data_IF_593473066762
#
_entry.id   IF_593473066762
#
_cell.length_a   1.000
_cell.length_b   1.000
_cell.length_c   1.000
_cell.angle_alpha   90.00
_cell.angle_beta   90.00
_cell.angle_gamma   90.00
#
_symmetry.space_group_name_H-M   'P 1'
#
loop_
_entity.id
_entity.type
_entity.pdbx_description
1 polymer ?
#
# COMPACT_ATOMS: atom_id res chain seq x y z
N UNK A 1 -7.98 33.07 20.54
CA UNK A 1 -8.49 34.02 19.81
C UNK A 1 -7.96 33.22 18.40
N UNK A 2 -8.55 32.74 17.49
CA UNK A 2 -8.74 32.62 15.93
C UNK A 2 -10.05 33.57 15.56
N UNK A 3 -9.82 34.76 14.88
CA UNK A 3 -10.94 35.11 13.86
C UNK A 3 -10.96 34.27 12.47
N UNK A 4 -12.17 33.90 12.44
CA UNK A 4 -12.88 33.23 11.48
C UNK A 4 -12.92 34.73 10.57
N UNK A 5 -12.65 34.77 9.37
CA UNK A 5 -13.33 35.60 8.30
C UNK A 5 -14.89 35.69 8.12
N UNK A 6 -15.49 36.11 8.25
CA UNK A 6 -16.68 35.66 7.96
C UNK A 6 -17.06 35.39 6.55
N UNK A 7 -17.88 34.45 6.31
CA UNK A 7 -18.44 33.75 4.91
C UNK A 7 -18.70 35.06 3.84
N UNK A 8 -19.75 36.23 4.41
CA UNK A 8 -19.88 37.39 3.69
C UNK A 8 -18.83 37.93 3.11
N UNK A 9 -17.86 38.24 4.18
CA UNK A 9 -16.69 39.00 3.51
C UNK A 9 -15.79 38.27 2.68
N UNK A 10 -15.72 36.80 2.85
CA UNK A 10 -14.97 36.47 1.87
C UNK A 10 -15.48 36.24 0.48
N UNK A 11 -17.44 36.24 0.27
CA UNK A 11 -17.69 36.21 -0.40
C UNK A 11 -17.40 37.76 -1.41
N UNK A 12 -17.73 38.73 -0.78
CA UNK A 12 -16.91 40.17 -1.48
C UNK A 12 -16.08 40.24 -1.48
N UNK A 13 -14.73 39.89 -1.03
CA UNK A 13 -13.65 39.57 -1.45
C UNK A 13 -13.51 39.12 -3.16
N UNK A 14 -14.14 38.03 -2.94
CA UNK A 14 -14.55 36.94 -4.24
C UNK A 14 -15.23 37.43 -5.62
N UNK A 15 -15.98 38.16 -5.40
CA UNK A 15 -17.10 39.29 -6.00
C UNK A 15 -16.17 40.43 -6.57
N UNK A 16 -15.25 40.95 -6.00
CA UNK A 16 -14.59 42.07 -6.07
C UNK A 16 -13.22 41.48 -7.18
N UNK A 17 -13.23 40.56 -7.09
CA UNK A 17 -11.86 40.45 -8.00
C UNK A 17 -12.03 39.42 -9.10
N UNK A 18 -11.80 39.51 -10.19
CA UNK A 18 -11.62 38.65 -11.22
C UNK A 18 -10.45 37.66 -11.52
N UNK A 19 -11.11 36.61 -11.26
CA UNK A 19 -10.16 35.59 -11.56
C UNK A 19 -9.18 35.65 -13.02
N UNK A 20 -10.02 35.82 -14.14
CA UNK A 20 -9.11 36.27 -15.12
C UNK A 20 -8.13 37.47 -14.77
N UNK A 21 -8.83 38.66 -14.73
CA UNK A 21 -7.98 39.63 -14.33
C UNK A 21 -6.87 39.54 -13.78
N UNK A 22 -7.02 38.80 -12.21
CA UNK A 22 -5.83 38.27 -11.12
C UNK A 22 -4.56 37.97 -11.63
N UNK A 23 -5.29 36.86 -12.51
CA UNK A 23 -4.32 35.60 -13.62
C UNK A 23 -3.76 36.43 -14.67
N UNK A 24 -4.24 37.43 -15.38
CA UNK A 24 -3.90 38.12 -16.33
C UNK A 24 -2.66 38.72 -16.00
N UNK A 25 -2.17 39.30 -15.29
CA UNK A 25 -1.07 40.36 -14.76
C UNK A 25 -0.09 39.16 -14.67
N UNK A 26 -0.37 38.19 -14.37
CA UNK A 26 0.63 36.71 -13.61
C UNK A 26 0.83 36.05 -15.23
N UNK A 27 0.11 35.96 -16.71
CA UNK A 27 0.38 34.67 -17.00
C UNK A 27 -0.51 35.47 -18.52
N UNK A 28 0.29 34.72 -19.60
CA UNK A 28 -0.36 35.07 -21.04
C UNK A 28 -1.50 34.23 -20.66
N UNK A 29 -2.32 35.30 -21.31
CA UNK A 29 -4.03 34.45 -21.04
C UNK A 29 -4.25 34.26 -22.38
N UNK A 30 -4.10 33.54 -22.95
CA UNK A 30 -4.22 32.85 -24.78
C UNK A 30 -6.15 32.71 -24.39
N UNK A 31 -6.82 33.68 -24.88
CA UNK A 31 -8.78 32.96 -24.98
C UNK A 31 -9.06 31.93 -25.74
N UNK A 32 -8.96 31.18 -25.02
CA UNK A 32 -9.57 29.63 -25.74
C UNK A 32 -11.23 29.62 -25.26
N UNK A 33 -11.94 29.69 -26.33
CA UNK A 33 -13.25 29.76 -26.24
C UNK A 33 -14.13 30.48 -24.85
N UNK A 34 -14.48 29.47 -24.04
CA UNK A 34 -14.83 30.59 -22.77
C UNK A 34 -13.93 30.62 -21.62
N UNK A 35 -12.60 30.07 -21.57
CA UNK A 35 -11.91 29.88 -21.26
C UNK A 35 -10.62 30.57 -21.44
N UNK A 36 -9.52 30.72 -20.71
CA UNK A 36 -8.45 30.77 -21.09
C UNK A 36 -7.23 30.14 -20.59
N UNK A 37 -6.29 29.75 -21.67
CA UNK A 37 -5.22 28.78 -21.81
C UNK A 37 -4.27 29.92 -21.25
N UNK A 38 -3.41 29.42 -20.59
CA UNK A 38 -1.68 30.04 -20.49
C UNK A 38 -0.77 28.55 -20.45
N UNK A 39 0.58 28.89 -20.39
CA UNK A 39 1.69 27.92 -19.99
C UNK A 39 1.19 28.38 -18.45
N UNK A 40 1.69 26.94 -17.91
CA UNK A 40 1.66 27.73 -16.17
C UNK A 40 2.00 28.37 -15.38
N UNK A 41 2.09 29.58 -14.63
CA UNK A 41 2.73 30.30 -14.33
C UNK A 41 3.35 29.61 -12.96
N UNK A 42 3.16 28.92 -12.47
CA UNK A 42 3.61 27.92 -11.56
C UNK A 42 4.67 27.02 -11.86
N UNK A 43 4.83 26.36 -13.08
CA UNK A 43 6.12 26.01 -13.57
C UNK A 43 6.19 25.91 -15.47
N UNK A 44 7.56 25.86 -15.59
CA UNK A 44 7.54 26.16 -17.00
C UNK A 44 7.70 24.94 -18.21
N UNK A 45 6.58 24.86 -19.01
CA UNK A 45 6.19 24.44 -19.76
C UNK A 45 5.99 24.70 -21.02
N UNK A 46 6.18 23.79 -22.41
CA UNK A 46 6.29 24.48 -23.83
C UNK A 46 4.95 24.41 -23.97
N UNK A 47 4.05 23.78 -23.84
CA UNK A 47 2.76 23.44 -23.90
C UNK A 47 1.63 24.04 -23.02
N UNK A 48 0.59 24.94 -23.29
CA UNK A 48 -0.24 25.18 -22.35
C UNK A 48 -0.96 24.16 -21.83
N UNK A 49 -0.25 23.93 -19.89
CA UNK A 49 -1.41 23.34 -19.47
C UNK A 49 -2.35 23.90 -18.32
N UNK A 50 -2.08 25.14 -17.84
CA UNK A 50 -2.87 26.03 -17.61
C UNK A 50 -4.00 26.47 -18.14
N UNK A 51 -5.14 26.36 -17.08
CA UNK A 51 -6.49 26.87 -17.45
C UNK A 51 -7.63 27.65 -16.34
N UNK A 52 -7.95 29.01 -17.34
CA UNK A 52 -8.69 29.40 -16.07
C UNK A 52 -9.65 29.65 -16.72
N UNK A 53 -11.05 29.69 -15.40
CA UNK A 53 -12.65 30.08 -16.32
C UNK A 53 -13.17 31.28 -15.36
N UNK A 54 -13.37 31.84 -16.38
CA UNK A 54 -13.60 33.01 -15.65
C UNK A 54 -15.10 33.08 -15.40
N UNK A 55 -16.10 32.26 -15.90
CA UNK A 55 -17.64 32.27 -15.33
C UNK A 55 -17.37 31.38 -13.56
N UNK A 56 -16.93 30.18 -14.06
CA UNK A 56 -16.48 29.60 -12.80
C UNK A 56 -15.67 30.00 -11.58
N UNK A 57 -14.88 31.27 -11.71
CA UNK A 57 -13.55 31.85 -11.00
C UNK A 57 -12.74 31.00 -10.47
N UNK A 58 -12.48 29.78 -11.00
CA UNK A 58 -11.02 29.04 -10.78
C UNK A 58 -10.25 28.59 -11.85
N UNK A 59 -9.08 28.49 -11.67
CA UNK A 59 -7.87 28.18 -12.27
C UNK A 59 -7.64 26.42 -11.86
N UNK A 60 -6.76 26.05 -13.13
CA UNK A 60 -6.52 24.42 -13.15
C UNK A 60 -5.22 24.13 -13.60
N UNK A 61 -3.84 23.32 -13.15
CA UNK A 61 -2.85 23.25 -13.90
C UNK A 61 -2.50 21.81 -13.39
N UNK A 62 -2.54 20.87 -14.50
CA UNK A 62 -1.97 19.43 -13.98
C UNK A 62 -1.90 18.39 -14.55
N UNK A 63 -0.25 17.85 -14.76
CA UNK A 63 -0.44 16.53 -15.20
C UNK A 63 -1.44 15.25 -14.42
N UNK A 64 -1.85 14.65 -14.73
CA UNK A 64 -2.48 13.46 -14.21
C UNK A 64 -2.00 11.74 -14.16
N UNK A 65 -2.56 11.00 -13.70
CA UNK A 65 -2.33 10.16 -13.28
C UNK A 65 -3.60 9.17 -15.02
N UNK A 66 -3.24 7.78 -15.68
CA UNK A 66 -4.36 7.40 -16.20
C UNK A 66 -5.44 6.71 -15.63
N UNK A 67 -6.56 6.52 -15.94
CA UNK A 67 -7.43 5.39 -15.50
C UNK A 67 -6.60 3.89 -14.99
N UNK A 68 -7.24 3.70 -14.13
CA UNK A 68 -6.45 2.68 -13.38
C UNK A 68 -5.05 3.03 -12.66
N UNK A 69 -5.02 3.69 -12.37
CA UNK A 69 -3.83 4.22 -11.68
C UNK A 69 -3.95 4.50 -10.25
N UNK A 70 -3.24 2.89 -9.23
CA UNK A 70 -3.97 2.36 -7.42
C UNK A 70 -3.58 4.35 -6.83
N UNK A 71 -4.66 4.53 -6.16
CA UNK A 71 -4.54 5.35 -5.10
C UNK A 71 -4.31 4.72 -3.76
N UNK A 72 -3.12 4.98 -2.99
CA UNK A 72 -3.23 4.60 -2.03
C UNK A 72 -4.49 5.38 -0.62
N UNK A 73 -5.16 4.78 -0.25
CA UNK A 73 -6.22 4.77 1.06
C UNK A 73 -5.91 4.49 2.44
N UNK A 74 -6.91 4.37 3.22
CA UNK A 74 -6.63 3.62 4.21
C UNK A 74 -7.17 2.50 4.33
N UNK A 75 -8.23 2.67 3.51
CA UNK A 75 -8.60 0.74 3.46
C UNK A 75 -7.43 0.08 1.82
N UNK A 76 -6.52 0.26 2.09
CA UNK A 76 -5.61 0.02 0.45
C UNK A 76 -5.39 0.89 -0.41
N UNK A 77 -5.28 0.18 -1.34
CA UNK A 77 -5.04 0.90 -2.58
C UNK A 77 -6.53 0.70 -3.55
N UNK A 78 -7.30 2.06 -3.97
CA UNK A 78 -8.29 2.06 -4.76
C UNK A 78 -7.82 2.63 -5.80
N UNK A 79 -8.77 2.25 -7.17
CA UNK A 79 -8.13 2.71 -9.12
C UNK A 79 -8.66 4.18 -8.44
N UNK A 80 -7.72 4.96 -9.48
CA UNK A 80 -7.61 7.23 -9.30
C UNK A 80 -9.50 7.02 -9.50
N UNK A 81 -9.98 6.36 -10.65
CA UNK A 81 -11.24 6.48 -10.85
C UNK A 81 -12.56 6.17 -9.94
N UNK A 82 -12.23 5.62 -8.70
CA UNK A 82 -12.82 5.38 -7.84
C UNK A 82 -12.94 5.67 -6.37
N UNK A 83 -12.01 7.29 -6.36
CA UNK A 83 -11.83 7.58 -5.40
C UNK A 83 -12.65 8.42 -5.07
N UNK A 84 -13.47 9.03 -3.88
CA UNK A 84 -14.44 10.01 -3.60
C UNK A 84 -14.27 11.31 -3.12
N UNK A 85 -15.38 11.71 -2.88
CA UNK A 85 -14.08 13.44 -2.02
C UNK A 85 -15.04 13.14 -0.68
N UNK A 86 -14.06 13.57 0.44
CA UNK A 86 -13.75 13.01 1.57
C UNK A 86 -13.04 11.97 2.02
N UNK A 87 -12.50 10.80 0.88
CA UNK A 87 -11.94 9.94 1.26
C UNK A 87 -10.35 10.44 1.37
N UNK A 88 -10.16 9.44 2.34
CA UNK A 88 -8.42 9.49 2.97
C UNK A 88 -7.23 8.70 1.89
N UNK A 89 -6.72 9.75 1.69
CA UNK A 89 -5.16 9.29 0.85
C UNK A 89 -3.75 9.85 1.40
N UNK A 90 -3.04 8.76 0.67
CA UNK A 90 -1.48 8.75 1.33
C UNK A 90 -1.21 10.49 0.79
N UNK A 91 -0.57 11.50 1.28
CA UNK A 91 0.10 12.62 0.92
C UNK A 91 2.00 12.15 0.87
N UNK A 92 2.22 13.07 -0.01
CA UNK A 92 3.97 13.55 0.07
C UNK A 92 4.67 13.31 0.97
N UNK A 93 3.86 13.70 2.16
CA UNK A 93 4.30 13.77 3.71
C UNK A 93 4.19 12.83 4.50
N UNK A 94 3.56 11.65 4.40
CA UNK A 94 3.42 10.24 4.98
C UNK A 94 2.31 10.31 5.86
N UNK A 95 1.31 10.99 5.30
CA UNK A 95 0.14 11.63 6.27
C UNK A 95 -1.09 10.82 5.29
N UNK A 96 -2.54 10.81 5.93
CA UNK A 96 -3.53 10.83 5.19
C UNK A 96 -4.58 12.04 5.28
N UNK A 97 -4.75 12.25 4.21
CA UNK A 97 -5.86 13.65 4.22
C UNK A 97 -6.88 13.76 2.73
N UNK A 98 -8.19 13.96 3.36
CA UNK A 98 -9.03 14.39 2.52
C UNK A 98 -8.76 14.48 1.29
N UNK A 99 -10.13 13.80 -0.18
CA UNK A 99 -9.74 14.54 -0.68
C UNK A 99 -10.68 15.36 -1.15
N UNK A 100 -10.40 16.50 -1.24
CA UNK A 100 -11.42 17.99 -1.55
C UNK A 100 -12.18 17.89 -2.48
N UNK A 101 -11.67 17.50 -3.99
CA UNK A 101 -12.09 17.36 -5.10
C UNK A 101 -11.62 16.32 -6.00
N UNK A 102 -12.10 15.94 -6.86
CA UNK A 102 -12.14 15.18 -7.92
C UNK A 102 -11.94 15.65 -9.31
N UNK A 103 -11.08 15.74 -9.93
CA UNK A 103 -10.26 16.28 -11.65
C UNK A 103 -10.32 15.03 -12.61
N UNK A 104 -11.32 15.24 -13.64
CA UNK A 104 -11.14 14.60 -14.32
C UNK A 104 -10.86 15.39 -16.17
N UNK A 105 -10.14 15.22 -16.96
CA UNK A 105 -10.09 15.32 -18.27
C UNK A 105 -9.92 14.13 -19.06
N UNK A 106 -10.62 13.83 -20.65
CA UNK A 106 -10.27 13.85 -21.95
C UNK A 106 -8.53 14.27 -22.30
N UNK A 107 -7.54 13.11 -22.38
CA UNK A 107 -6.08 13.29 -22.63
C UNK A 107 -5.59 12.39 -23.87
N UNK A 108 -5.33 13.35 -24.83
CA UNK A 108 -4.28 12.63 -26.27
C UNK A 108 -3.21 12.98 -25.72
N UNK A 109 -1.87 12.22 -25.80
CA UNK A 109 -0.88 12.57 -25.42
C UNK A 109 0.20 11.47 -24.63
N UNK A 110 1.41 11.78 -24.84
CA UNK A 110 2.32 10.64 -24.26
C UNK A 110 2.33 10.63 -23.42
N UNK A 111 2.33 9.23 -22.63
CA UNK A 111 2.66 8.73 -21.25
C UNK A 111 3.78 8.67 -21.04
N UNK A 112 4.13 8.82 -19.64
CA UNK A 112 5.76 8.29 -19.34
C UNK A 112 5.29 6.73 -18.43
N UNK A 113 6.16 6.13 -18.57
CA UNK A 113 6.32 5.04 -17.87
C UNK A 113 7.18 4.41 -17.30
N UNK A 114 6.95 4.53 -15.89
CA UNK A 114 8.28 4.64 -15.22
C UNK A 114 8.43 2.92 -14.39
N UNK A 115 9.69 2.34 -14.34
CA UNK A 115 10.36 1.23 -14.16
C UNK A 115 11.26 1.64 -12.80
N UNK A 116 11.26 1.16 -11.61
CA UNK A 116 11.54 1.13 -11.05
C UNK A 116 12.70 -0.15 -10.69
N UNK A 117 14.09 0.22 -9.83
CA UNK A 117 14.94 -1.13 -9.81
C UNK A 117 14.16 -2.14 -9.10
N UNK A 118 13.26 -2.19 -8.09
CA UNK A 118 12.84 -2.93 -6.81
C UNK A 118 11.49 -3.10 -7.34
N UNK A 119 10.86 -2.79 -8.25
CA UNK A 119 9.60 -3.23 -8.64
C UNK A 119 9.79 -3.44 -10.52
N UNK A 120 8.65 -4.75 -10.64
CA UNK A 120 8.66 -4.61 -11.92
C UNK A 120 6.76 -4.32 -12.58
N UNK A 121 6.41 -3.73 -11.84
CA UNK A 121 5.22 -2.78 -11.80
C UNK A 121 5.38 -1.39 -12.33
N UNK A 122 5.41 -1.00 -13.56
CA UNK A 122 5.02 0.46 -13.61
C UNK A 122 4.45 1.49 -13.27
N UNK A 123 4.76 2.68 -12.85
CA UNK A 123 3.80 4.01 -12.95
C UNK A 123 3.78 4.45 -14.05
N UNK A 124 2.32 4.63 -14.44
CA UNK A 124 2.28 5.29 -15.39
C UNK A 124 1.63 7.12 -15.13
N UNK A 125 2.07 7.81 -15.47
CA UNK A 125 1.66 9.54 -15.51
C UNK A 125 1.76 10.54 -16.81
N UNK A 126 1.58 11.26 -16.73
CA UNK A 126 1.65 12.39 -18.28
C UNK A 126 2.39 12.77 -17.57
N UNK A 127 3.16 13.54 -19.04
CA UNK A 127 4.47 14.12 -19.26
C UNK A 127 5.04 15.34 -18.52
N UNK A 128 3.68 16.03 -17.72
CA UNK A 128 3.67 17.08 -17.20
C UNK A 128 3.42 17.16 -15.82
N UNK A 129 3.31 15.17 -15.10
CA UNK A 129 3.21 16.08 -14.01
C UNK A 129 4.13 15.24 -13.17
N UNK A 130 4.38 16.56 -12.06
CA UNK A 130 5.28 16.56 -11.61
C UNK A 130 5.37 15.40 -10.52
N UNK A 131 7.04 15.12 -10.31
CA UNK A 131 7.17 14.23 -9.14
C UNK A 131 8.37 14.69 -8.38
N UNK A 132 8.42 14.04 -6.95
CA UNK A 132 9.79 14.65 -6.26
C UNK A 132 11.10 13.57 -6.74
N UNK A 133 12.21 13.85 -6.95
CA UNK A 133 12.94 13.46 -7.89
C UNK A 133 14.33 14.15 -7.06
N UNK A 134 15.74 12.79 -6.38
CA UNK A 134 16.88 13.41 -6.58
C UNK A 134 17.57 12.91 -8.10
N UNK A 135 17.76 13.75 -8.49
CA UNK A 135 18.79 13.89 -9.83
C UNK A 135 20.27 13.62 -9.38
N UNK A 136 20.16 12.21 -10.51
CA UNK A 136 21.85 11.66 -10.35
C UNK A 136 23.19 12.25 -11.18
N UNK A 137 24.35 12.29 -10.98
CA UNK A 137 25.01 12.63 -11.85
C UNK A 137 25.99 11.93 -11.86
N UNK A 138 27.10 11.44 -13.15
CA UNK A 138 27.57 11.12 -13.34
C UNK A 138 28.72 10.57 -12.31
N UNK A 139 29.42 9.59 -12.10
CA UNK A 139 30.41 9.29 -10.65
C UNK A 139 31.60 9.09 -11.62
N UNK A 140 32.54 10.59 -11.65
CA UNK A 140 33.32 10.56 -11.61
C UNK A 140 34.77 9.42 -11.06
N UNK A 141 34.73 8.61 -9.71
CA UNK A 141 35.25 8.30 -8.77
C UNK A 141 35.58 6.55 -9.46
N UNK A 142 36.73 6.37 -10.23
CA UNK A 142 37.55 5.21 -10.62
C UNK A 142 36.80 5.02 -11.84
N UNK A 143 36.42 5.47 -13.58
CA UNK A 143 35.97 5.98 -14.45
C UNK A 143 34.75 4.49 -14.70
N UNK A 144 33.87 4.62 -13.54
CA UNK A 144 32.67 3.74 -13.50
C UNK A 144 31.22 4.24 -13.76
N UNK A 145 30.76 3.42 -15.06
CA UNK A 145 29.43 3.89 -15.43
C UNK A 145 28.54 3.86 -14.61
N UNK A 146 27.95 4.27 -13.20
CA UNK A 146 27.35 4.87 -12.60
C UNK A 146 27.09 6.00 -12.36
N UNK A 147 25.54 6.10 -11.96
CA UNK A 147 25.47 7.64 -11.83
C UNK A 147 24.66 7.50 -10.34
N UNK A 148 24.86 6.10 -9.32
CA UNK A 148 24.47 6.05 -8.37
C UNK A 148 25.92 5.94 -7.46
N UNK A 149 25.97 6.45 -6.68
CA UNK A 149 26.54 6.56 -5.35
C UNK A 149 26.20 5.17 -4.54
N UNK A 150 27.23 4.16 -4.49
CA UNK A 150 27.51 2.88 -3.66
C UNK A 150 27.27 3.10 -2.60
N UNK A 151 26.63 2.51 -1.59
CA UNK A 151 26.64 1.94 -0.38
C UNK A 151 27.77 2.28 0.97
N UNK A 152 29.21 1.88 -0.25
CA UNK A 152 30.69 2.01 0.34
C UNK A 152 31.32 3.46 0.32
N UNK A 153 30.76 4.16 -0.47
CA UNK A 153 30.79 5.70 -1.27
C UNK A 153 31.05 6.75 0.54
N UNK A 154 30.40 6.59 1.30
CA UNK A 154 30.75 7.21 2.44
C UNK A 154 31.71 7.31 2.93
N UNK A 155 32.89 5.56 2.92
CA UNK A 155 34.05 5.75 3.51
C UNK A 155 34.77 6.47 2.83
N UNK A 156 35.13 6.00 1.55
CA UNK A 156 36.35 6.26 0.56
C UNK A 156 35.95 7.29 -1.04
N UNK A 157 34.92 8.04 -0.59
CA UNK A 157 34.52 8.48 -2.28
C UNK A 157 34.72 10.36 -2.21
N UNK A 158 36.36 10.58 -2.56
CA UNK A 158 36.55 11.95 -2.35
C UNK A 158 35.44 12.74 -3.28
N UNK A 159 34.51 12.47 -3.61
CA UNK A 159 33.05 13.41 -4.48
C UNK A 159 32.22 13.46 -3.55
N UNK A 160 32.19 12.40 -2.90
CA UNK A 160 31.23 12.07 -1.82
C UNK A 160 29.45 13.00 -2.31
N UNK A 161 29.07 12.64 -3.38
CA UNK A 161 27.89 13.88 -4.10
C UNK A 161 26.36 13.32 -3.24
N UNK A 162 26.27 12.18 -2.87
CA UNK A 162 25.56 12.20 -1.72
C UNK A 162 24.97 13.20 -0.77
N UNK A 163 26.37 13.90 -0.49
CA UNK A 163 25.74 15.29 0.83
C UNK A 163 25.70 16.23 -0.39
N UNK A 164 25.53 16.57 -1.13
CA UNK A 164 24.43 17.18 -2.18
C UNK A 164 23.06 16.81 -2.93
N UNK A 165 23.07 16.52 -2.45
CA UNK A 165 21.40 15.60 -3.15
C UNK A 165 20.63 16.48 -2.15
N UNK A 166 19.69 16.90 -3.58
CA UNK A 166 18.12 17.92 -2.96
C UNK A 166 17.43 17.25 -3.57
N UNK A 167 16.24 17.29 -2.96
CA UNK A 167 14.97 16.59 -3.20
C UNK A 167 14.38 17.88 -4.28
N UNK A 168 14.08 17.79 -5.60
CA UNK A 168 13.66 18.24 -6.60
C UNK A 168 11.95 17.65 -6.84
N UNK A 169 11.54 18.86 -7.59
CA UNK A 169 10.03 18.97 -7.89
C UNK A 169 10.06 18.84 -9.61
N UNK A 170 9.88 18.06 -10.26
CA UNK A 170 10.14 18.15 -11.58
C UNK A 170 9.11 17.58 -12.48
N UNK A 171 8.71 17.93 -13.55
CA UNK A 171 7.97 17.10 -14.49
C UNK A 171 8.72 15.55 -15.14
N UNK A 172 7.83 14.68 -15.29
CA UNK A 172 7.91 13.42 -15.21
C UNK A 172 8.95 13.60 -16.69
N UNK A 173 8.55 14.35 -17.57
CA UNK A 173 9.30 14.07 -18.75
C UNK A 173 10.89 14.95 -18.80
N UNK A 174 11.05 15.20 -17.62
CA UNK A 174 12.55 15.40 -17.33
C UNK A 174 13.56 14.29 -16.42
N UNK A 175 12.65 13.11 -16.18
CA UNK A 175 13.01 12.16 -15.56
C UNK A 175 14.60 11.60 -16.59
N UNK A 176 15.79 11.65 -15.76
CA UNK A 176 16.68 10.27 -16.52
C UNK A 176 16.85 8.99 -15.53
N UNK A 177 17.20 8.25 -16.48
CA UNK A 177 17.60 7.05 -16.25
C UNK A 177 18.61 7.28 -14.89
N UNK A 178 18.70 6.03 -13.90
CA UNK A 178 18.78 6.32 -12.66
C UNK A 178 18.69 7.51 -11.63
N UNK A 179 18.04 8.06 -11.99
CA UNK A 179 17.13 9.51 -11.15
C UNK A 179 16.68 8.92 -9.87
N UNK A 180 16.59 9.00 -8.61
CA UNK A 180 15.96 8.26 -7.56
C UNK A 180 14.85 9.03 -7.64
N UNK A 181 13.42 8.41 -7.10
CA UNK A 181 12.02 8.77 -7.40
C UNK A 181 11.55 9.01 -5.67
N UNK A 182 11.16 9.41 -5.24
CA UNK A 182 10.97 9.29 -3.96
C UNK A 182 9.38 8.44 -3.29
N UNK A 183 9.60 7.88 -2.70
CA UNK A 183 8.38 7.37 -2.19
C UNK A 183 7.37 7.59 -0.66
N UNK A 184 6.28 8.16 -0.83
CA UNK A 184 6.05 8.18 0.58
C UNK A 184 5.59 7.11 1.39
N UNK A 185 6.70 7.16 2.75
CA UNK A 185 6.02 6.25 3.72
C UNK A 185 5.51 6.89 5.07
N UNK A 186 4.80 6.21 4.74
CA UNK A 186 3.40 6.39 5.87
C UNK A 186 4.22 6.34 7.53
N UNK A 187 4.29 7.70 7.64
CA UNK A 187 4.56 8.39 9.42
C UNK A 187 3.63 8.09 10.62
N UNK A 188 1.97 7.80 10.21
CA UNK A 188 1.15 7.39 11.22
C UNK A 188 1.80 6.37 11.98
N UNK A 189 0.80 6.33 13.82
CA UNK A 189 1.37 6.21 14.80
C UNK A 189 0.41 5.66 15.58
N UNK A 190 -0.78 4.62 15.52
CA UNK A 190 -2.25 4.52 16.13
C UNK A 190 -2.08 3.28 16.87
N UNK A 191 -1.36 3.35 18.18
CA UNK A 191 -1.42 2.07 19.30
C UNK A 191 -2.80 1.57 19.59
N UNK A 192 -3.25 1.17 19.15
CA UNK A 192 -4.66 0.49 19.57
C UNK A 192 -4.19 -0.47 20.42
N UNK A 193 -5.45 -0.26 21.35
CA UNK A 193 -4.83 -1.26 22.52
C UNK A 193 -6.09 -2.64 22.96
N UNK A 194 -7.25 -2.06 22.16
CA UNK A 194 -8.10 -3.34 22.16
C UNK A 194 -8.86 -2.81 21.01
N UNK A 195 -9.31 -4.34 20.72
CA UNK A 195 -10.05 -4.53 19.07
C UNK A 195 -11.73 -4.88 19.86
N UNK A 196 -12.03 -4.65 19.29
CA UNK A 196 -13.83 -4.93 19.27
C UNK A 196 -14.27 -5.99 18.05
N UNK A 197 -14.23 -7.05 18.08
CA UNK A 197 -14.46 -7.89 17.43
C UNK A 197 -16.38 -7.97 17.30
N UNK A 198 -16.57 -7.47 17.93
CA UNK A 198 -18.11 -7.54 17.40
C UNK A 198 -18.87 -6.73 16.29
N UNK A 199 -17.59 -5.71 15.82
CA UNK A 199 -17.70 -4.91 14.85
C UNK A 199 -17.71 -5.81 13.17
N UNK A 200 -17.00 -6.83 13.18
CA UNK A 200 -16.95 -7.76 12.31
C UNK A 200 -17.89 -8.65 12.54
N UNK A 201 -18.94 -9.09 12.95
CA UNK A 201 -19.85 -9.95 12.87
C UNK A 201 -21.24 -9.70 12.05
N UNK A 202 -21.57 -9.95 11.22
CA UNK A 202 -22.49 -8.96 10.03
C UNK A 202 -23.38 -10.80 9.43
N UNK A 203 -23.51 -11.82 10.82
CA UNK A 203 -24.32 -12.63 9.92
C UNK A 203 -25.17 -12.44 10.79
N UNK A 204 -26.69 -12.66 9.92
CA UNK A 204 -28.17 -12.73 10.13
C UNK A 204 -28.40 -13.97 11.22
N UNK A 205 -29.02 -13.57 12.88
CA UNK A 205 -29.41 -14.42 13.47
C UNK A 205 -30.07 -15.60 12.91
N UNK A 206 -29.58 -17.19 12.78
CA UNK A 206 -30.52 -17.91 12.42
C UNK A 206 -31.01 -18.69 13.53
N UNK A 207 -32.22 -18.55 13.58
CA UNK A 207 -33.27 -19.45 14.94
C UNK A 207 -32.77 -20.85 14.39
N UNK A 208 -31.96 -21.52 13.45
CA UNK A 208 -31.90 -23.06 13.42
C UNK A 208 -30.15 -22.98 13.74
N UNK A 209 -30.42 -24.33 14.54
CA UNK A 209 -28.86 -24.96 14.95
C UNK A 209 -28.86 -24.83 16.34
N UNK A 210 -27.16 -25.42 16.92
CA UNK A 210 -27.39 -25.41 18.21
C UNK A 210 -26.87 -23.47 18.70
N UNK A 211 -26.79 -23.42 20.02
CA UNK A 211 -26.44 -22.74 20.53
C UNK A 211 -25.07 -22.20 20.31
N UNK A 212 -24.55 -20.57 19.83
CA UNK A 212 -23.07 -20.40 19.79
C UNK A 212 -21.84 -20.64 21.29
N UNK A 213 -21.45 -21.14 21.27
CA UNK A 213 -20.80 -20.74 22.94
C UNK A 213 -20.25 -19.34 22.37
N UNK A 214 -20.42 -18.74 23.70
CA UNK A 214 -19.59 -17.14 24.01
C UNK A 214 -18.58 -17.30 23.93
N UNK A 215 -18.09 -16.28 23.22
CA UNK A 215 -15.97 -15.81 23.01
C UNK A 215 -15.91 -14.42 23.25
N UNK A 216 -14.54 -14.14 24.31
CA UNK A 216 -14.29 -12.50 23.84
C UNK A 216 -14.22 -12.13 23.06
N UNK A 217 -14.89 -11.04 22.88
CA UNK A 217 -15.32 -10.27 21.78
C UNK A 217 -14.57 -8.70 21.39
N UNK A 218 -13.90 -8.60 22.93
CA UNK A 218 -13.15 -7.40 23.14
C UNK A 218 -11.48 -7.89 23.75
N UNK A 219 -10.88 -8.00 22.58
CA UNK A 219 -9.51 -8.80 23.24
C UNK A 219 -8.29 -7.46 22.80
N UNK A 220 -7.55 -7.78 23.84
CA UNK A 220 -6.27 -7.14 24.17
C UNK A 220 -5.43 -7.15 22.88
N UNK A 221 -5.04 -5.82 22.26
CA UNK A 221 -4.01 -5.97 21.10
C UNK A 221 -2.21 -6.02 21.42
N UNK A 222 -2.20 -7.29 22.02
CA UNK A 222 -0.65 -7.91 22.46
C UNK A 222 -0.22 -8.44 21.57
N UNK A 223 1.19 -9.11 21.89
CA UNK A 223 1.68 -10.19 20.56
C UNK A 223 1.06 -11.92 20.34
N UNK A 224 0.55 -12.63 21.79
CA UNK A 224 -0.58 -13.66 21.26
C UNK A 224 -1.25 -13.18 20.05
N UNK A 225 -1.85 -12.13 20.33
CA UNK A 225 -3.48 -11.72 19.31
C UNK A 225 -2.69 -11.40 17.81
N UNK A 226 -1.88 -10.59 18.16
CA UNK A 226 -0.84 -10.13 16.79
C UNK A 226 -0.06 -11.63 15.84
N UNK A 227 0.41 -11.93 16.65
CA UNK A 227 1.03 -14.01 16.09
C UNK A 227 -0.25 -14.01 15.59
N UNK A 228 -1.61 -14.61 16.30
CA UNK A 228 -2.30 -15.34 15.69
C UNK A 228 -3.25 -14.78 14.70
N UNK A 229 -3.08 -13.27 13.95
CA UNK A 229 -3.60 -12.48 13.34
C UNK A 229 -2.38 -13.16 11.82
N UNK A 230 -1.46 -12.77 12.10
CA UNK A 230 -0.28 -13.52 11.24
C UNK A 230 -0.20 -14.75 10.52
N UNK A 231 -0.75 -16.03 11.34
CA UNK A 231 -0.55 -17.05 11.22
C UNK A 231 -2.18 -17.11 10.70
N UNK A 232 -2.76 -16.30 10.83
CA UNK A 232 -4.26 -16.69 10.00
C UNK A 232 -4.11 -16.57 8.73
N UNK A 233 -3.58 -14.58 8.46
CA UNK A 233 -2.80 -14.13 7.25
C UNK A 233 -2.32 -15.52 6.35
N UNK A 234 -0.97 -15.77 7.15
CA UNK A 234 -0.65 -17.08 6.70
C UNK A 234 -1.22 -18.22 6.18
N UNK A 235 -1.70 -18.76 7.04
CA UNK A 235 -2.45 -20.68 7.09
C UNK A 235 -3.83 -20.49 7.21
N UNK A 236 -4.30 -19.66 7.74
CA UNK A 236 -5.77 -19.78 7.78
C UNK A 236 -6.61 -19.50 7.06
N UNK A 237 -8.08 -20.78 7.10
CA UNK A 237 -9.13 -20.27 6.24
C UNK A 237 -10.31 -20.61 6.97
N UNK A 238 -11.73 -20.36 6.58
CA UNK A 238 -12.54 -20.99 6.80
C UNK A 238 -13.33 -21.88 6.54
N UNK A 239 -14.25 -22.42 7.34
CA UNK A 239 -14.75 -23.98 6.54
C UNK A 239 -16.57 -23.70 7.07
N UNK A 240 -17.60 -23.42 6.87
CA UNK A 240 -18.68 -23.30 7.44
C UNK A 240 -18.56 -22.91 8.40
N UNK A 241 -18.47 -23.47 9.85
CA UNK A 241 -18.79 -23.32 11.28
C UNK A 241 -17.00 -23.10 11.94
N UNK A 242 -16.27 -23.59 11.85
CA UNK A 242 -14.97 -23.27 12.16
C UNK A 242 -14.23 -22.43 11.50
N UNK A 243 -13.23 -21.68 11.85
CA UNK A 243 -11.80 -21.89 12.21
C UNK A 243 -10.69 -22.84 11.74
N UNK A 244 -9.98 -22.59 10.52
CA UNK A 244 -8.69 -24.01 10.05
C UNK A 244 -7.21 -23.55 9.85
N UNK A 245 -6.59 -23.98 10.54
CA UNK A 245 -5.01 -23.61 9.88
C UNK A 245 -4.59 -25.04 8.86
N UNK A 246 -4.04 -24.94 7.91
CA UNK A 246 -3.43 -25.93 7.10
C UNK A 246 -2.12 -25.91 7.09
N UNK A 247 -1.21 -26.97 8.01
CA UNK A 247 0.21 -26.74 7.94
C UNK A 247 0.85 -28.21 7.35
N UNK A 248 1.80 -27.91 7.08
CA UNK A 248 3.00 -29.52 6.59
C UNK A 248 2.57 -29.97 8.14
N UNK A 249 3.05 -31.55 7.20
CA UNK A 249 3.31 -32.53 8.89
C UNK A 249 4.09 -31.97 9.47
N UNK A 250 5.56 -31.88 9.14
CA UNK A 250 6.66 -31.54 10.00
C UNK A 250 6.62 -30.62 10.90
N UNK A 251 5.48 -29.35 10.44
CA UNK A 251 5.11 -28.37 11.67
C UNK A 251 4.30 -28.78 12.88
N UNK A 252 4.40 -30.04 13.25
CA UNK A 252 3.59 -30.21 14.23
C UNK A 252 3.66 -28.92 15.36
N UNK A 253 4.77 -28.81 16.41
CA UNK A 253 5.12 -27.50 17.07
C UNK A 253 4.65 -26.06 16.37
N UNK A 254 4.16 -25.83 15.25
CA UNK A 254 3.94 -24.81 14.53
C UNK A 254 2.18 -25.00 15.14
N UNK A 255 1.97 -26.25 14.94
CA UNK A 255 0.46 -26.43 15.25
C UNK A 255 -0.02 -26.35 16.20
N UNK A 256 0.97 -26.74 17.52
CA UNK A 256 0.79 -26.22 19.35
C UNK A 256 0.53 -25.28 19.75
N UNK A 257 1.64 -24.21 18.64
CA UNK A 257 1.34 -22.69 18.98
C UNK A 257 0.18 -22.21 19.00
N UNK A 258 -0.29 -22.49 17.90
CA UNK A 258 -1.66 -21.96 17.41
C UNK A 258 -2.33 -22.72 18.28
N UNK A 259 -2.71 -23.41 18.55
CA UNK A 259 -3.59 -24.18 19.40
C UNK A 259 -3.90 -23.25 20.80
N UNK A 260 -2.40 -23.14 21.53
CA UNK A 260 -1.87 -22.34 23.00
C UNK A 260 -2.82 -21.25 22.43
N UNK A 261 -2.34 -20.43 21.19
CA UNK A 261 -3.33 -19.25 21.28
C UNK A 261 -4.54 -18.92 21.10
N UNK A 262 -5.32 -19.99 20.04
CA UNK A 262 -6.86 -20.11 20.37
C UNK A 262 -7.36 -20.32 21.75
N UNK A 263 -7.03 -21.52 22.22
CA UNK A 263 -6.90 -21.49 23.53
C UNK A 263 -6.56 -20.20 24.77
N UNK A 264 -5.84 -19.79 24.69
CA UNK A 264 -5.44 -18.80 25.78
C UNK A 264 -6.27 -16.93 25.36
N UNK A 265 -6.48 -16.87 24.22
CA UNK A 265 -7.11 -15.49 23.39
C UNK A 265 -8.72 -15.91 23.52
N UNK A 266 -9.19 -17.36 23.37
CA UNK A 266 -10.69 -17.45 23.27
C UNK A 266 -11.34 -18.35 23.62
N UNK A 267 -10.48 -19.31 24.90
CA UNK A 267 -10.97 -20.37 25.49
C UNK A 267 -11.92 -21.67 24.74
N UNK A 268 -11.16 -21.91 23.62
CA UNK A 268 -11.96 -22.94 22.36
C UNK A 268 -11.06 -24.21 22.63
N UNK A 269 -11.47 -25.39 22.58
CA UNK A 269 -10.35 -26.25 22.11
C UNK A 269 -10.51 -26.56 20.91
N UNK A 270 -9.20 -27.07 20.69
CA UNK A 270 -8.80 -26.96 19.09
C UNK A 270 -8.99 -28.92 19.23
N UNK A 271 -8.84 -28.92 17.31
CA UNK A 271 -8.45 -30.77 16.93
C UNK A 271 -7.77 -30.61 15.80
N UNK A 272 -6.59 -31.53 15.94
CA UNK A 272 -5.70 -31.85 15.31
C UNK A 272 -6.21 -32.78 14.31
N UNK A 273 -6.18 -32.30 12.80
CA UNK A 273 -6.84 -33.72 11.79
C UNK A 273 -5.15 -33.91 11.12
N UNK A 274 -4.68 -35.39 11.18
CA UNK A 274 -3.81 -35.64 10.03
C UNK A 274 -4.55 -35.67 8.74
N UNK A 275 -4.10 -35.07 7.71
CA UNK A 275 -4.06 -35.36 6.40
C UNK A 275 -3.42 -36.32 5.60
N UNK A 276 -3.85 -37.70 5.14
CA UNK A 276 -3.11 -38.20 4.41
C UNK A 276 -3.69 -38.43 2.75
N UNK A 277 -2.89 -38.06 2.06
CA UNK A 277 -3.46 -38.01 0.68
C UNK A 277 -2.08 -38.62 -0.34
N UNK A 278 -2.13 -40.00 -1.12
CA UNK A 278 -1.75 -40.73 -1.41
C UNK A 278 0.28 -40.06 -0.92
N UNK A 279 0.86 -39.13 -2.04
CA UNK A 279 2.00 -38.96 -1.21
C UNK A 279 2.20 -37.86 -0.48
N UNK A 280 1.28 -37.04 0.01
CA UNK A 280 1.31 -35.52 1.08
C UNK A 280 0.82 -36.19 2.02
N UNK A 281 1.49 -35.34 3.17
CA UNK A 281 0.94 -35.45 4.92
C UNK A 281 0.55 -34.06 5.04
N UNK A 282 -0.20 -33.54 5.58
CA UNK A 282 -0.99 -32.36 6.13
C UNK A 282 -1.22 -32.58 7.61
N UNK A 283 -0.96 -31.33 8.44
CA UNK A 283 -1.18 -31.39 9.69
C UNK A 283 -2.99 -30.46 9.40
N UNK A 284 -3.88 -30.53 9.75
CA UNK A 284 -4.96 -29.22 10.04
C UNK A 284 -5.24 -28.95 11.64
N UNK A 285 -5.42 -28.28 11.77
CA UNK A 285 -5.60 -27.60 13.38
C UNK A 285 -7.43 -26.60 12.97
N UNK A 286 -8.37 -27.50 13.60
CA UNK A 286 -9.33 -26.86 13.67
C UNK A 286 -9.77 -26.21 14.92
N UNK A 287 -10.62 -24.82 15.12
CA UNK A 287 -11.38 -24.11 16.08
C UNK A 287 -13.20 -24.16 15.69
N UNK A 288 -14.02 -24.91 16.74
CA UNK A 288 -15.21 -24.76 15.98
C UNK A 288 -15.98 -24.20 16.55
N UNK A 289 -16.31 -22.66 16.23
CA UNK A 289 -16.78 -21.75 16.26
C UNK A 289 -17.20 -20.41 14.95
N UNK A 290 -18.80 -20.66 14.98
CA UNK A 290 -19.45 -20.18 13.93
C UNK A 290 -19.47 -18.51 14.03
N UNK A 291 -19.29 -18.23 15.20
CA UNK A 291 -19.40 -16.42 15.71
C UNK A 291 -17.84 -15.83 15.08
N UNK A 292 -16.50 -16.94 15.88
CA UNK A 292 -15.25 -16.33 15.58
C UNK A 292 -14.71 -16.73 13.98
N UNK A 293 -15.72 -18.04 13.27
CA UNK A 293 -15.67 -18.30 11.61
C UNK A 293 -15.82 -17.06 11.21
N UNK A 294 -17.24 -16.03 11.24
CA UNK A 294 -17.18 -15.32 10.65
C UNK A 294 -16.69 -13.72 10.69
N UNK A 295 -16.01 -13.51 12.06
CA UNK A 295 -15.44 -12.30 12.43
C UNK A 295 -13.93 -12.54 11.67
N UNK A 296 -13.25 -13.18 11.55
CA UNK A 296 -12.15 -13.55 11.17
C UNK A 296 -12.19 -13.64 9.61
N UNK A 297 -13.23 -13.97 8.47
CA UNK A 297 -13.59 -13.62 7.21
C UNK A 297 -13.69 -11.99 7.21
N UNK A 298 -14.54 -11.14 8.14
CA UNK A 298 -14.40 -10.19 8.06
C UNK A 298 -13.63 -9.12 8.00
N UNK A 299 -12.65 -9.37 9.35
CA UNK A 299 -11.53 -8.92 9.94
C UNK A 299 -10.15 -9.00 8.90
N UNK A 300 -10.42 -10.13 8.89
CA UNK A 300 -8.73 -10.12 7.70
C UNK A 300 -9.19 -10.58 6.09
N UNK A 301 -10.13 -11.04 5.68
CA UNK A 301 -10.82 -10.80 4.54
C UNK A 301 -11.35 -12.43 3.91
N UNK A 302 -11.66 -12.64 3.41
CA UNK A 302 -12.20 -14.34 2.80
C UNK A 302 -11.71 -14.20 1.52
N UNK A 303 -11.05 -15.33 1.81
CA UNK A 303 -10.24 -16.31 0.66
C UNK A 303 -8.82 -15.36 0.15
N UNK A 304 -7.85 -15.87 -0.20
CA UNK A 304 -6.75 -15.63 -0.39
C UNK A 304 -6.54 -14.36 -1.42
N UNK A 305 -7.32 -14.37 -2.03
CA UNK A 305 -7.26 -12.78 -2.68
C UNK A 305 -7.40 -11.70 -2.01
N UNK A 306 -8.38 -11.82 -0.85
CA UNK A 306 -9.03 -10.70 -0.22
C UNK A 306 -8.51 -10.56 1.19
N UNK A 307 -7.65 -11.51 1.84
CA UNK A 307 -6.93 -11.69 2.88
C UNK A 307 -5.52 -10.48 2.80
N UNK A 308 -5.94 -9.78 4.11
CA UNK A 308 -5.57 -8.39 4.01
C UNK A 308 -5.40 -8.29 6.28
N UNK A 309 -4.14 -7.64 6.66
CA UNK A 309 -3.90 -7.37 7.60
C UNK A 309 -5.12 -6.21 8.02
N UNK A 310 -5.58 -6.22 9.24
CA UNK A 310 -6.65 -5.50 9.52
C UNK A 310 -6.73 -4.33 9.10
N UNK A 311 -7.54 -3.17 8.75
CA UNK A 311 -6.80 -1.92 9.02
C UNK A 311 -6.18 -1.23 9.98
N UNK A 312 -7.48 -1.44 10.91
CA UNK A 312 -6.98 -0.87 12.22
C UNK A 312 -5.36 -1.54 12.92
N UNK A 313 -5.04 -1.96 12.11
CA UNK A 313 -3.75 -2.93 12.88
C UNK A 313 -3.05 -2.51 12.10
N UNK A 314 -3.09 -2.02 10.39
CA UNK A 314 -1.77 -1.93 9.81
C UNK A 314 -0.71 -0.41 10.20
N UNK A 315 -1.70 0.33 11.25
CA UNK A 315 -0.73 1.53 11.34
C UNK A 315 -0.68 0.91 13.14
N UNK A 316 -0.35 0.60 13.76
CA UNK A 316 0.19 -0.05 14.64
C UNK A 316 1.98 0.02 14.89
N UNK A 317 2.60 0.40 16.24
CA UNK A 317 3.51 1.23 16.43
C UNK A 317 4.97 -0.21 15.93
N UNK A 318 6.12 0.51 14.61
CA UNK A 318 6.98 -0.89 14.10
C UNK A 318 7.20 -2.07 15.18
N UNK A 319 7.49 -1.70 16.99
CA UNK A 319 7.46 -3.07 17.14
C UNK A 319 6.46 -3.69 17.13
N UNK A 320 5.00 -3.60 16.85
CA UNK A 320 4.23 -4.65 17.28
C UNK A 320 4.02 -5.36 15.35
N UNK A 321 3.79 -4.31 14.70
CA UNK A 321 4.16 -4.46 13.09
C UNK A 321 4.81 -5.86 12.99
N UNK A 322 6.06 -5.58 13.62
CA UNK A 322 7.14 -6.61 13.45
C UNK A 322 6.66 -8.11 13.76
N UNK A 323 6.08 -8.23 14.60
CA UNK A 323 5.26 -9.33 15.19
C UNK A 323 4.23 -10.05 14.04
N UNK A 324 3.35 -9.28 13.75
CA UNK A 324 2.49 -9.64 12.78
C UNK A 324 3.81 -10.01 11.43
N UNK A 325 4.34 -9.60 10.92
CA UNK A 325 5.21 -9.94 9.78
C UNK A 325 5.76 -10.70 10.31
N UNK A 326 6.76 -11.14 10.86
CA UNK A 326 7.31 -12.09 11.57
C UNK A 326 6.22 -13.70 11.14
N UNK A 327 4.87 -13.29 12.25
CA UNK A 327 4.32 -14.59 11.74
C UNK A 327 3.84 -15.04 10.72
N UNK A 328 3.35 -14.24 9.92
CA UNK A 328 3.01 -14.34 8.74
C UNK A 328 3.94 -14.47 7.71
N UNK A 329 5.61 -14.45 7.99
CA UNK A 329 6.85 -14.94 7.52
C UNK A 329 7.14 -16.31 7.90
N UNK A 330 6.90 -16.53 9.26
CA UNK A 330 6.76 -18.44 9.50
C UNK A 330 5.73 -19.54 9.04
N UNK A 331 4.77 -18.89 8.41
CA UNK A 331 4.05 -20.17 7.63
C UNK A 331 4.24 -19.20 6.01
N UNK A 332 4.15 -18.33 5.53
CA UNK A 332 3.89 -18.14 4.04
C UNK A 332 5.01 -17.82 3.57
N UNK A 333 6.53 -17.82 4.65
CA UNK A 333 7.61 -17.54 4.21
C UNK A 333 8.47 -18.40 3.29
N UNK A 334 9.97 -17.76 2.79
CA UNK A 334 10.25 -18.69 1.91
C UNK A 334 12.27 -17.76 2.27
N UNK A 335 12.86 -18.75 2.19
CA UNK A 335 14.57 -18.40 2.59
C UNK A 335 15.25 -18.85 1.36
N UNK A 336 15.56 -17.90 0.68
CA UNK A 336 16.53 -18.14 -0.38
C UNK A 336 17.81 -17.88 -0.64
N UNK A 337 18.76 -17.72 -1.22
CA UNK A 337 20.18 -17.89 -1.71
C UNK A 337 20.12 -17.08 -3.22
N UNK A 338 20.84 -15.97 -2.84
CA UNK A 338 20.84 -15.32 -4.13
C UNK A 338 21.87 -15.66 -4.99
N UNK A 339 21.62 -16.15 -6.14
CA UNK A 339 22.63 -16.91 -7.00
C UNK A 339 23.87 -16.69 -7.73
N UNK A 340 24.19 -15.11 -7.59
CA UNK A 340 25.17 -14.26 -7.84
C UNK A 340 26.14 -13.41 -7.08
N UNK A 341 25.72 -13.90 -5.70
CA UNK A 341 26.39 -12.96 -5.01
C UNK A 341 27.85 -13.92 -4.55
N UNK A 342 29.27 -13.00 -4.39
CA UNK A 342 30.35 -13.88 -3.89
C UNK A 342 30.43 -14.18 -2.17
N UNK A 343 29.49 -13.55 -1.65
CA UNK A 343 29.25 -13.78 -0.43
C UNK A 343 28.04 -14.62 -0.60
N UNK A 344 27.70 -15.66 0.50
CA UNK A 344 26.22 -16.19 0.91
C UNK A 344 25.74 -15.08 1.33
N UNK A 345 24.72 -14.25 0.51
CA UNK A 345 23.60 -13.65 1.21
C UNK A 345 22.33 -14.66 0.75
N UNK A 346 21.69 -14.05 1.72
CA UNK A 346 20.15 -15.23 1.75
C UNK A 346 19.25 -13.78 1.38
N UNK A 347 17.83 -14.19 0.91
CA UNK A 347 16.66 -13.17 0.95
C UNK A 347 15.84 -14.06 1.66
N UNK A 348 14.49 -13.40 2.18
CA UNK A 348 13.50 -13.85 2.51
C UNK A 348 12.49 -12.95 1.43
N UNK A 349 11.21 -13.81 1.35
CA UNK A 349 10.28 -13.40 0.32
C UNK A 349 9.30 -13.99 1.03
N UNK A 350 7.66 -13.39 0.60
CA UNK A 350 6.58 -14.01 0.81
C UNK A 350 5.57 -14.03 -0.49
N UNK A 351 5.09 -14.74 -1.01
CA UNK A 351 4.40 -14.32 -2.10
C UNK A 351 2.72 -14.42 -1.34
N UNK A 352 2.57 -13.79 -2.36
CA UNK A 352 0.69 -13.72 -1.73
C UNK A 352 0.04 -13.58 -3.43
N UNK A 353 -1.75 -14.03 -3.45
CA UNK A 353 -2.63 -13.12 -4.66
C UNK A 353 -3.65 -12.41 -4.20
N UNK A 354 -2.95 -11.82 -2.69
CA UNK A 354 -3.76 -10.61 -2.34
C UNK A 354 -2.93 -9.61 -2.28
N UNK A 355 -3.67 -8.43 -3.40
CA UNK A 355 -3.10 -7.02 -3.71
C UNK A 355 -2.87 -6.35 -2.75
N UNK A 356 -3.75 -6.32 -1.75
CA UNK A 356 -3.65 -5.31 -0.36
C UNK A 356 -3.13 -6.11 0.51
N UNK A 357 -2.54 -7.20 0.86
CA UNK A 357 -2.09 -7.76 1.42
C UNK A 357 -0.30 -7.33 0.84
N UNK A 358 -0.48 -7.76 -0.06
CA UNK A 358 1.46 -7.08 -0.95
C UNK A 358 1.61 -5.84 -0.74
N UNK A 359 0.49 -5.03 -0.77
CA UNK A 359 0.63 -3.49 -0.11
C UNK A 359 0.82 -3.39 1.42
N UNK A 360 0.56 -3.68 2.00
CA UNK A 360 0.50 -3.45 3.41
C UNK A 360 1.80 -4.25 4.09
N UNK A 361 2.24 -5.36 3.42
CA UNK A 361 3.47 -5.86 3.55
C UNK A 361 4.70 -5.22 3.08
N UNK A 362 4.47 -4.52 1.95
CA UNK A 362 5.38 -3.66 1.26
C UNK A 362 5.90 -1.98 2.48
N UNK A 363 4.61 -1.68 2.98
CA UNK A 363 4.52 -0.54 3.73
C UNK A 363 4.75 -0.70 5.26
N UNK A 364 4.74 -1.67 5.85
CA UNK A 364 5.33 -2.41 6.93
C UNK A 364 6.77 -2.40 6.59
N UNK A 365 7.54 -3.11 5.60
CA UNK A 365 8.70 -3.23 5.45
C UNK A 365 9.58 -1.76 5.26
N UNK A 366 9.01 -0.96 4.78
CA UNK A 366 9.30 0.74 4.48
C UNK A 366 9.17 1.43 6.05
N UNK A 367 8.40 0.72 6.67
CA UNK A 367 8.08 1.69 8.12
C UNK A 367 9.01 1.02 9.28
N UNK A 368 9.68 0.03 8.79
CA UNK A 368 10.71 -0.99 9.49
C UNK A 368 11.92 -0.42 8.78
N UNK A 369 12.10 0.42 8.00
CA UNK A 369 13.17 0.79 7.24
C UNK A 369 14.13 -0.14 6.71
N UNK A 370 12.99 -1.05 6.05
CA UNK A 370 13.65 -2.64 5.26
C UNK A 370 13.31 -1.70 3.56
N UNK A 371 13.95 -1.88 2.91
CA UNK A 371 13.58 -1.48 1.35
C UNK A 371 13.30 -2.92 0.85
N UNK A 372 11.65 -3.27 0.17
CA UNK A 372 11.43 -4.37 -0.29
C UNK A 372 11.95 -4.28 -1.75
N UNK A 373 11.77 -5.54 -2.38
CA UNK A 373 11.53 -5.85 -3.84
C UNK A 373 10.13 -6.90 -4.20
N UNK A 374 9.60 -5.91 -4.89
CA UNK A 374 8.25 -6.42 -5.35
C UNK A 374 8.42 -6.98 -6.64
N UNK A 375 7.91 -7.90 -6.45
CA UNK A 375 7.32 -9.11 -8.31
C UNK A 375 6.25 -9.42 -8.34
N UNK A 376 5.40 -8.57 -9.63
CA UNK A 376 4.17 -9.14 -9.66
C UNK A 376 4.53 -10.50 -11.07
N UNK A 377 4.01 -11.57 -10.78
CA UNK A 377 3.71 -12.26 -12.09
C UNK A 377 2.54 -12.35 -12.24
N UNK A 378 2.25 -12.41 -13.49
CA UNK A 378 0.83 -12.15 -14.18
C UNK A 378 0.09 -13.40 -14.19
N UNK A 379 -0.88 -13.41 -13.67
CA UNK A 379 -2.17 -14.57 -14.51
C UNK A 379 -1.70 -15.55 -15.37
N UNK A 380 -1.63 -16.59 -15.13
CA UNK A 380 -1.35 -18.18 -16.55
C UNK A 380 -1.62 -19.19 -16.05
N UNK A 381 -1.81 -20.16 -17.05
CA UNK A 381 -2.56 -21.37 -17.79
C UNK A 381 -0.97 -22.25 -17.15
N UNK A 382 -0.85 -23.18 -16.51
CA UNK A 382 0.16 -24.09 -16.57
C UNK A 382 -0.37 -25.23 -17.49
N UNK A 383 0.77 -26.33 -17.57
CA UNK A 383 0.64 -27.39 -18.41
C UNK A 383 -0.41 -28.59 -17.95
N UNK A 384 -0.87 -28.22 -16.42
CA UNK A 384 -2.36 -29.24 -16.11
C UNK A 384 -3.20 -28.47 -16.11
N UNK A 385 -3.29 -27.51 -16.88
CA UNK A 385 -4.62 -26.06 -17.37
C UNK A 385 -5.38 -25.35 -15.90
N UNK A 386 -4.12 -25.48 -14.79
CA UNK A 386 -4.76 -24.89 -13.71
C UNK A 386 -4.12 -23.64 -14.03
N UNK A 387 -5.52 -22.69 -13.72
CA UNK A 387 -5.64 -21.42 -13.83
C UNK A 387 -4.68 -20.60 -12.47
N UNK A 388 -3.77 -20.17 -12.65
CA UNK A 388 -3.01 -19.88 -11.85
C UNK A 388 -3.29 -17.86 -11.66
N UNK A 389 -3.87 -17.61 -10.62
CA UNK A 389 -3.90 -16.00 -10.48
C UNK A 389 -2.68 -15.15 -10.29
N UNK A 390 -2.61 -13.69 -10.68
CA UNK A 390 -1.81 -12.55 -10.36
C UNK A 390 -1.22 -12.85 -8.93
N UNK A 391 -0.08 -12.59 -9.37
CA UNK A 391 1.03 -13.12 -7.88
C UNK A 391 1.89 -11.93 -7.44
N UNK A 392 2.05 -11.52 -5.98
CA UNK A 392 2.75 -10.75 -5.57
C UNK A 392 3.98 -11.00 -4.67
N UNK A 393 5.30 -10.84 -4.93
CA UNK A 393 6.45 -11.54 -3.77
C UNK A 393 7.01 -10.41 -3.57
N UNK A 394 7.44 -10.26 -2.49
CA UNK A 394 7.46 -8.71 -2.29
C UNK A 394 9.27 -9.45 -1.17
#
# INVERSE_FOLDING_TARGET
>A
MNGRISDALLDKIREANDIVSVIGDYAVLRKTGRNFKALCPFHTEKTPSFIVSPEKQIFHCFGCFPSGALIRTEEGFHKIEDIQVGELVLTHRGRFMPVIRILWRPYNGELVEIYTRKSNLPVTLTTDHEVFVIKTKNCQYKSRKTKICQWRCKLNCPAKFFKEYKIEKLPASQLSLNDYLLYPINQEINDVKFINLDRYYDRRISNFGPEIKPIPTRIKVDEKFLKLIGYWIAEGSNHRAYIRFSLGSHEAKFGQEIEELIKDIFYIKTSFHMRKKANKTGLEITACNSKLSNIFENLCGKGAENKHIPFELQNLPPKKQRVILDAIFKGDGYTGKVAKCKEDREFKAITTVSPVLAEQLKDILLRLEISPTVRVANAKIDKNKVRHKTAYTI
#
